data_IF_399957603744
#
_entry.id   IF_399957603744
#
_cell.length_a   1.000
_cell.length_b   1.000
_cell.length_c   1.000
_cell.angle_alpha   90.00
_cell.angle_beta   90.00
_cell.angle_gamma   90.00
#
_symmetry.space_group_name_H-M   'P 1'
#
loop_
_entity.id
_entity.type
_entity.pdbx_description
1 polymer ?
#
# COMPACT_ATOMS: atom_id res chain seq x y z
N UNK A 1 8.07 -4.74 -16.60
CA UNK A 1 9.09 -5.60 -15.52
C UNK A 1 8.53 -5.04 -14.62
N UNK A 2 7.49 -5.57 -13.00
CA UNK A 2 8.15 -5.13 -11.76
C UNK A 2 8.72 -4.72 -10.99
N UNK A 3 8.82 -3.62 -10.35
CA UNK A 3 9.75 -2.94 -9.28
C UNK A 3 9.61 -4.17 -8.49
N UNK A 4 11.18 -5.40 -8.33
CA UNK A 4 10.59 -6.45 -7.12
C UNK A 4 10.90 -5.76 -5.70
N UNK A 5 10.21 -5.20 -5.44
CA UNK A 5 10.13 -5.38 -3.91
C UNK A 5 10.83 -5.92 -3.25
N UNK A 6 12.19 -6.01 -2.49
CA UNK A 6 12.67 -7.11 -1.89
C UNK A 6 11.77 -7.90 -0.86
N UNK A 7 10.86 -7.02 -0.16
CA UNK A 7 9.43 -8.04 0.27
C UNK A 7 8.34 -7.30 -0.06
N UNK A 8 7.95 -8.27 -1.39
CA UNK A 8 6.81 -8.87 -1.53
C UNK A 8 5.57 -8.38 -0.15
N UNK A 9 4.39 -7.54 -0.02
CA UNK A 9 3.56 -7.80 1.39
C UNK A 9 2.91 -9.20 1.76
N UNK A 10 2.60 -9.74 2.10
CA UNK A 10 1.47 -11.08 2.46
C UNK A 10 0.24 -10.23 2.05
N UNK A 11 -0.14 -9.52 2.87
CA UNK A 11 -1.54 -9.44 2.43
C UNK A 11 -1.46 -7.66 2.18
N UNK A 12 -2.48 -6.96 1.62
CA UNK A 12 -2.46 -5.12 1.94
C UNK A 12 -4.43 -5.11 2.33
N UNK A 13 -4.42 -4.12 3.09
CA UNK A 13 -6.26 -4.09 3.03
C UNK A 13 -6.17 -2.89 3.53
N UNK A 14 -6.88 -2.40 2.16
CA UNK A 14 -7.34 -0.94 1.89
C UNK A 14 -8.80 -0.49 2.08
N UNK A 15 -8.86 0.54 2.98
CA UNK A 15 -10.11 1.14 3.53
C UNK A 15 -10.25 2.15 2.90
N UNK A 16 -11.15 2.16 1.84
CA UNK A 16 -11.25 3.79 0.92
C UNK A 16 -12.13 3.47 0.22
N UNK A 17 -12.66 4.62 -0.43
CA UNK A 17 -13.66 4.48 -1.70
C UNK A 17 -13.13 3.90 -2.73
N UNK A 18 -13.66 3.13 -3.90
CA UNK A 18 -13.38 2.08 -4.82
C UNK A 18 -12.05 2.90 -5.72
N UNK A 19 -12.64 3.69 -6.57
CA UNK A 19 -11.24 4.25 -7.14
C UNK A 19 -10.10 4.34 -6.66
N UNK A 20 -10.03 4.89 -5.31
CA UNK A 20 -8.88 5.35 -4.68
C UNK A 20 -8.41 3.75 -4.00
N UNK A 21 -9.05 2.76 -3.69
CA UNK A 21 -8.34 1.79 -3.69
C UNK A 21 -8.08 0.61 -4.84
N UNK A 22 -8.49 0.62 -6.05
CA UNK A 22 -7.86 0.37 -7.04
C UNK A 22 -6.84 1.21 -7.31
N UNK A 23 -6.53 2.44 -7.27
CA UNK A 23 -5.25 3.21 -7.45
C UNK A 23 -3.97 2.68 -6.76
N UNK A 24 -4.35 2.62 -5.19
CA UNK A 24 -3.39 1.96 -4.10
C UNK A 24 -2.69 0.69 -4.63
N UNK A 25 -3.94 -0.25 -5.00
CA UNK A 25 -3.77 -1.68 -5.38
C UNK A 25 -2.91 -1.78 -6.30
N UNK A 26 -2.96 -1.55 -7.20
CA UNK A 26 -2.39 -1.40 -8.92
C UNK A 26 -0.68 -1.00 -8.00
N UNK A 27 -0.39 -0.29 -6.75
CA UNK A 27 1.02 0.36 -6.52
C UNK A 27 1.54 -0.25 -5.20
N UNK A 28 1.03 -0.96 -4.42
CA UNK A 28 2.03 -1.70 -3.75
C UNK A 28 1.79 -3.49 -4.38
N UNK A 29 3.20 -3.81 -4.18
CA UNK A 29 3.32 -5.23 -4.16
C UNK A 29 3.16 -5.74 -3.22
N UNK A 30 1.90 -6.43 -3.06
CA UNK A 30 1.06 -7.52 -2.21
C UNK A 30 0.87 -8.84 -2.78
N UNK A 31 0.84 -9.94 -2.24
CA UNK A 31 0.41 -11.41 -2.59
C UNK A 31 -1.44 -11.41 -2.99
N UNK A 32 -2.27 -10.52 -1.76
CA UNK A 32 -3.13 -10.34 -1.67
C UNK A 32 -3.85 -9.00 -1.61
N UNK A 33 -4.74 -7.99 -2.12
CA UNK A 33 -5.28 -7.31 -1.62
C UNK A 33 -7.10 -7.00 -1.15
N UNK A 34 -7.19 -7.18 -0.17
CA UNK A 34 -8.31 -6.64 0.17
C UNK A 34 -8.99 -4.91 0.78
N UNK A 35 -10.27 -4.92 -0.11
CA UNK A 35 -10.61 -3.53 -0.44
C UNK A 35 -12.08 -3.67 1.28
N UNK A 36 -12.02 -2.83 1.66
CA UNK A 36 -13.40 -2.38 2.73
C UNK A 36 -13.32 -3.78 3.17
N UNK A 37 -12.90 -4.99 3.71
CA UNK A 37 -13.31 -6.08 4.28
C UNK A 37 -11.76 -6.64 4.90
N UNK A 38 -12.38 -7.76 5.93
CA UNK A 38 -11.33 -8.42 6.92
C UNK A 38 -11.80 -9.57 6.49
N UNK A 39 -11.13 -10.78 5.69
CA UNK A 39 -11.25 -12.28 5.89
C UNK A 39 -11.58 -12.52 7.27
N UNK A 40 -13.02 -13.64 7.28
CA UNK A 40 -13.13 -13.71 8.60
C UNK A 40 -12.73 -14.84 9.18
N UNK A 41 -11.66 -15.44 8.01
CA UNK A 41 -10.46 -16.96 8.24
C UNK A 41 -9.38 -16.30 9.06
N UNK A 42 -8.87 -14.98 9.21
CA UNK A 42 -8.01 -14.27 9.70
C UNK A 42 -8.51 -13.58 11.42
N UNK A 43 -9.65 -13.49 11.11
CA UNK A 43 -10.02 -12.92 12.80
C UNK A 43 -10.10 -14.28 13.69
N UNK A 44 -10.36 -15.44 13.34
CA UNK A 44 -10.67 -16.49 14.20
C UNK A 44 -8.69 -17.18 14.64
N UNK A 45 -8.07 -17.11 13.70
CA UNK A 45 -6.90 -17.62 13.99
C UNK A 45 -6.41 -16.77 15.40
N UNK A 46 -6.99 -15.25 16.29
CA UNK A 46 -6.70 -15.39 16.74
C UNK A 46 -7.34 -15.10 18.26
N UNK A 47 -8.42 -15.47 18.27
CA UNK A 47 -9.54 -16.34 19.04
C UNK A 47 -9.25 -17.61 19.34
N UNK A 48 -8.54 -18.38 18.92
CA UNK A 48 -8.11 -19.88 18.95
C UNK A 48 -7.28 -19.65 19.34
N UNK A 49 -5.91 -19.34 19.02
CA UNK A 49 -4.82 -18.71 20.13
C UNK A 49 -4.94 -18.38 21.39
N UNK A 50 -5.91 -17.47 21.55
CA UNK A 50 -6.37 -17.68 22.87
C UNK A 50 -7.23 -18.17 23.86
N UNK A 51 -8.22 -19.31 23.18
CA UNK A 51 -8.70 -20.29 23.45
C UNK A 51 -7.80 -21.77 23.39
N UNK A 52 -6.66 -21.66 22.71
CA UNK A 52 -6.23 -23.09 22.96
C UNK A 52 -4.68 -22.85 23.45
N UNK A 53 -4.26 -21.85 24.53
CA UNK A 53 -2.82 -22.08 24.62
C UNK A 53 -2.39 -23.43 25.24
N UNK A 54 -3.38 -24.12 25.76
CA UNK A 54 -3.06 -25.40 25.80
C UNK A 54 -3.68 -26.67 25.62
N UNK A 55 -3.40 -27.53 24.49
CA UNK A 55 -3.90 -28.87 24.47
C UNK A 55 -3.84 -28.98 22.84
N UNK A 56 -2.79 -30.73 22.87
CA UNK A 56 -2.63 -31.14 21.22
C UNK A 56 -4.01 -31.73 21.04
N UNK A 57 -4.71 -30.81 19.52
CA UNK A 57 -5.57 -31.34 18.99
C UNK A 57 -5.68 -30.48 17.48
N UNK A 58 -5.34 -30.78 16.90
CA UNK A 58 -5.50 -29.83 15.51
C UNK A 58 -4.56 -31.02 14.80
N UNK A 59 -5.68 -31.78 14.00
CA UNK A 59 -5.61 -32.42 12.88
C UNK A 59 -5.53 -31.61 11.16
N UNK A 60 -5.89 -30.52 11.44
CA UNK A 60 -6.24 -29.49 10.03
C UNK A 60 -4.97 -28.91 10.35
N UNK A 61 -4.45 -29.30 8.61
CA UNK A 61 -2.94 -28.59 8.55
C UNK A 61 -3.06 -27.39 7.75
N UNK A 62 -4.12 -26.51 7.59
CA UNK A 62 -4.77 -25.32 6.95
C UNK A 62 -4.43 -24.22 8.56
N UNK A 63 -4.98 -24.88 9.63
CA UNK A 63 -4.39 -24.05 11.20
C UNK A 63 -3.20 -23.86 11.87
N UNK A 64 -2.32 -24.93 11.31
CA UNK A 64 -1.50 -24.93 11.91
C UNK A 64 -0.56 -23.93 11.56
N UNK A 65 -0.77 -23.53 10.05
CA UNK A 65 -0.08 -22.63 9.05
C UNK A 65 -0.09 -20.89 9.65
N UNK A 66 -1.57 -21.18 10.30
CA UNK A 66 -1.56 -19.66 10.68
C UNK A 66 -1.07 -19.56 12.08
N UNK A 67 -1.31 -20.76 12.75
CA UNK A 67 -0.26 -20.57 14.40
C UNK A 67 0.95 -20.52 14.55
N UNK A 68 2.02 -21.30 13.72
CA UNK A 68 3.12 -21.32 13.69
C UNK A 68 4.03 -19.80 12.96
N UNK A 69 3.45 -19.12 11.96
CA UNK A 69 3.98 -17.71 11.38
C UNK A 69 3.94 -16.89 12.45
N UNK A 70 5.32 -15.87 12.45
CA UNK A 70 5.50 -14.64 13.28
C UNK A 70 4.41 -13.77 12.97
N UNK A 71 3.82 -13.38 14.60
CA UNK A 71 2.68 -12.15 14.10
C UNK A 71 3.19 -11.10 13.75
N UNK A 72 2.00 -10.26 12.62
CA UNK A 72 2.36 -9.67 11.93
C UNK A 72 3.38 -8.41 12.72
N UNK A 73 4.84 -7.58 12.40
CA UNK A 73 5.03 -6.95 12.89
C UNK A 73 4.12 -5.64 12.45
N UNK A 74 3.96 -4.82 13.27
CA UNK A 74 3.64 -3.28 12.93
C UNK A 74 4.77 -2.37 12.70
N UNK A 75 5.42 -1.81 11.48
CA UNK A 75 6.19 -1.52 11.00
C UNK A 75 5.64 -0.06 10.98
N UNK A 76 5.25 0.51 11.99
CA UNK A 76 5.12 1.61 12.06
C UNK A 76 6.25 2.58 12.02
N UNK A 77 6.86 3.71 11.81
CA UNK A 77 8.02 4.67 11.43
C UNK A 77 8.37 4.58 13.27
N UNK A 78 9.46 4.57 13.70
CA UNK A 78 10.23 4.49 15.08
C UNK A 78 9.11 5.67 15.82
N UNK A 79 8.76 5.66 16.49
CA UNK A 79 7.78 6.89 17.46
C UNK A 79 8.68 8.03 17.84
N UNK A 80 10.07 7.39 18.49
CA UNK A 80 11.13 8.56 18.33
C UNK A 80 10.96 10.05 16.98
N UNK A 81 10.58 9.57 16.06
CA UNK A 81 10.55 10.75 15.34
C UNK A 81 9.11 11.90 15.50
N UNK A 82 8.28 11.78 16.00
CA UNK A 82 7.11 11.97 16.07
C UNK A 82 7.19 12.81 17.61
N UNK A 83 8.06 12.59 18.69
CA UNK A 83 8.08 12.62 20.21
C UNK A 83 8.32 14.78 20.12
N UNK A 84 8.72 15.18 19.28
CA UNK A 84 8.94 16.45 18.53
C UNK A 84 7.58 17.03 18.69
N UNK A 85 7.01 16.10 17.82
CA UNK A 85 5.19 16.55 17.16
C UNK A 85 4.11 16.40 18.30
N UNK A 86 4.73 15.49 18.77
CA UNK A 86 3.24 15.38 20.26
C UNK A 86 3.84 16.67 21.50
N UNK A 87 4.81 16.75 21.33
CA UNK A 87 5.52 18.29 22.31
C UNK A 87 4.69 19.93 21.76
N UNK A 88 4.59 20.00 20.42
CA UNK A 88 4.19 21.07 19.76
C UNK A 88 2.70 20.94 19.49
N UNK A 89 2.31 19.61 19.25
CA UNK A 89 0.71 19.67 19.41
C UNK A 89 -0.19 19.72 21.18
N UNK A 90 0.82 20.08 22.40
CA UNK A 90 0.46 20.46 22.89
C UNK A 90 -0.14 19.04 23.86
N UNK A 91 0.45 17.85 23.39
CA UNK A 91 -0.17 16.47 24.03
C UNK A 91 1.02 15.95 25.28
N UNK A 92 2.29 16.59 25.22
CA UNK A 92 3.25 16.63 26.08
C UNK A 92 4.09 17.59 26.87
N UNK A 93 3.08 18.20 28.01
CA UNK A 93 3.37 19.45 28.74
C UNK A 93 4.76 19.36 29.31
N UNK A 94 5.41 20.02 28.46
CA UNK A 94 7.23 20.19 28.68
C UNK A 94 7.54 21.92 28.49
N UNK A 95 7.94 22.99 29.42
CA UNK A 95 8.24 23.85 29.42
C UNK A 95 9.71 23.91 28.71
N UNK A 96 9.58 23.76 26.81
CA UNK A 96 10.78 24.15 26.45
C UNK A 96 10.41 24.75 25.19
N UNK A 97 11.47 25.56 24.90
CA UNK A 97 11.75 26.60 23.61
C UNK A 97 10.88 26.01 22.15
N UNK A 98 9.67 25.97 22.60
CA UNK A 98 8.82 25.26 20.70
C UNK A 98 9.64 26.27 19.49
N UNK A 99 9.79 27.44 19.64
CA UNK A 99 10.39 27.61 18.53
C UNK A 99 11.41 26.98 18.14
N UNK A 100 12.10 26.49 18.58
CA UNK A 100 13.21 25.50 18.14
C UNK A 100 13.01 24.57 17.97
N UNK A 101 12.21 24.15 18.34
CA UNK A 101 11.98 22.76 17.70
C UNK A 101 10.77 23.03 16.50
N UNK A 102 10.27 24.37 16.31
CA UNK A 102 9.43 24.61 15.30
C UNK A 102 10.44 24.66 13.64
N UNK A 103 11.94 25.29 14.56
CA UNK A 103 12.45 25.50 13.31
C UNK A 103 13.25 24.21 12.88
N UNK A 104 13.45 23.46 14.05
CA UNK A 104 14.28 22.30 13.51
C UNK A 104 13.46 21.20 12.39
N UNK A 105 11.89 20.97 12.81
CA UNK A 105 10.90 20.42 11.83
C UNK A 105 10.84 21.26 10.65
N UNK A 106 10.56 22.42 10.51
CA UNK A 106 10.95 22.97 9.38
C UNK A 106 12.18 22.70 8.57
N UNK A 107 13.27 22.42 8.71
CA UNK A 107 14.31 22.35 8.46
C UNK A 107 14.66 21.07 8.05
N UNK A 108 13.83 19.38 8.55
CA UNK A 108 13.87 18.24 8.35
C UNK A 108 12.71 18.39 6.72
N UNK A 109 11.70 19.00 7.13
CA UNK A 109 10.81 19.17 6.24
C UNK A 109 11.34 19.70 4.97
N UNK A 110 12.28 20.62 4.65
CA UNK A 110 12.70 21.07 3.65
C UNK A 110 13.65 20.05 2.93
N UNK A 111 14.26 18.87 3.58
CA UNK A 111 14.83 18.04 2.88
C UNK A 111 14.57 17.67 1.70
N UNK A 112 14.84 17.44 0.82
CA UNK A 112 14.39 17.08 -0.10
C UNK A 112 14.38 15.67 -0.52
N UNK A 113 12.94 15.02 -0.38
CA UNK A 113 12.80 13.46 -0.39
C UNK A 113 13.53 13.01 -1.25
N UNK A 114 14.11 11.75 -0.82
CA UNK A 114 14.67 10.61 -1.11
C UNK A 114 14.42 10.31 -2.28
N UNK A 115 14.91 10.20 -3.41
CA UNK A 115 14.70 9.81 -5.03
C UNK A 115 13.93 8.46 -5.03
N UNK A 116 12.81 8.51 -5.42
CA UNK A 116 11.52 7.37 -5.18
C UNK A 116 12.07 6.31 -6.45
N UNK A 117 12.49 5.28 -6.30
CA UNK A 117 12.90 4.32 -7.44
C UNK A 117 11.83 4.24 -8.47
N UNK A 118 11.28 4.90 -8.30
CA UNK A 118 9.81 5.28 -9.49
C UNK A 118 10.84 5.20 -10.43
N UNK A 119 10.55 5.00 -11.51
CA UNK A 119 11.07 4.57 -12.71
C UNK A 119 10.69 6.02 -13.34
N UNK A 120 11.95 6.51 -14.14
CA UNK A 120 11.36 7.97 -15.21
C UNK A 120 9.96 7.58 -15.80
N UNK A 121 9.14 8.06 -15.95
CA UNK A 121 7.39 8.29 -16.79
C UNK A 121 8.21 8.14 -17.96
N UNK A 122 8.80 7.81 -18.81
CA UNK A 122 9.16 7.58 -20.16
C UNK A 122 8.27 5.98 -20.58
N UNK A 123 7.45 5.32 -19.57
CA UNK A 123 6.68 4.01 -19.70
C UNK A 123 5.43 4.79 -20.08
N UNK A 124 5.09 4.11 -21.22
CA UNK A 124 3.99 4.94 -22.03
C UNK A 124 2.69 4.08 -21.06
N UNK A 125 1.86 4.98 -20.05
CA UNK A 125 0.95 4.79 -19.45
C UNK A 125 -0.45 3.87 -19.72
N UNK A 126 -1.38 3.12 -19.29
CA UNK A 126 -1.98 2.30 -19.31
C UNK A 126 -3.25 3.48 -20.32
N UNK A 127 -3.28 4.81 -19.84
CA UNK A 127 -4.52 5.76 -20.67
C UNK A 127 -4.19 5.47 -22.39
N UNK A 128 -2.45 6.08 -22.24
CA UNK A 128 -1.78 6.37 -23.57
C UNK A 128 -1.89 5.00 -23.92
N UNK A 129 -1.57 3.81 -24.09
CA UNK A 129 -1.60 2.55 -24.36
C UNK A 129 -2.88 2.52 -25.22
N UNK A 130 -3.95 2.87 -24.65
CA UNK A 130 -5.70 2.86 -24.67
C UNK A 130 -6.21 3.57 -25.81
N UNK A 131 -5.58 4.83 -25.73
CA UNK A 131 -5.79 5.76 -26.81
C UNK A 131 -5.07 5.04 -28.09
N UNK A 132 -3.73 4.80 -28.03
CA UNK A 132 -3.48 4.65 -29.29
C UNK A 132 -4.01 3.09 -30.06
N UNK A 133 -4.45 2.00 -29.17
CA UNK A 133 -5.39 1.21 -29.71
C UNK A 133 -6.36 1.25 -30.19
N UNK A 134 -7.28 2.34 -29.28
CA UNK A 134 -8.72 2.94 -30.06
C UNK A 134 -8.62 3.36 -31.22
N UNK A 135 -7.27 4.25 -31.13
CA UNK A 135 -7.09 5.03 -32.39
C UNK A 135 -6.91 4.25 -33.41
N UNK A 136 -6.11 3.63 -33.31
CA UNK A 136 -5.81 2.66 -34.79
C UNK A 136 -6.81 1.36 -35.04
N UNK A 137 -7.79 1.06 -34.24
CA UNK A 137 -9.23 0.23 -34.19
C UNK A 137 -10.02 1.26 -35.08
N UNK A 138 -10.06 2.48 -34.97
CA UNK A 138 -11.05 3.32 -35.10
C UNK A 138 -10.60 3.78 -36.87
N UNK A 139 -9.06 4.03 -36.52
CA UNK A 139 -8.81 4.35 -38.41
C UNK A 139 -8.66 3.16 -38.89
N UNK A 140 -8.42 1.57 -38.97
CA UNK A 140 -8.81 1.28 -39.53
C UNK A 140 -9.78 0.66 -40.14
N UNK A 141 -11.16 0.97 -39.46
CA UNK A 141 -12.48 0.49 -40.03
C UNK A 141 -12.38 1.81 -40.92
N UNK A 142 -12.36 2.97 -40.45
CA UNK A 142 -12.82 3.98 -40.95
C UNK A 142 -12.43 4.54 -42.67
N UNK A 143 -10.43 4.05 -42.69
CA UNK A 143 -10.26 4.43 -44.06
C UNK A 143 -10.36 3.60 -45.31
N UNK A 144 -10.92 2.29 -44.74
CA UNK A 144 -10.78 1.85 -46.02
C UNK A 144 -12.36 1.86 -46.28
N UNK A 145 -13.29 2.41 -45.39
CA UNK A 145 -15.08 2.78 -46.02
C UNK A 145 -14.68 4.39 -47.18
N UNK A 146 -13.98 5.13 -46.77
CA UNK A 146 -13.67 5.97 -47.89
C UNK A 146 -12.80 5.91 -48.77
N UNK A 147 -11.96 5.04 -48.72
CA UNK A 147 -10.84 4.38 -49.89
C UNK A 147 -11.85 3.65 -50.83
N UNK A 148 -13.55 2.91 -50.81
CA UNK A 148 -13.85 2.25 -51.48
C UNK A 148 -15.50 3.36 -52.26
N UNK A 149 -15.47 4.40 -51.89
CA UNK A 149 -16.29 5.42 -52.38
C UNK A 149 -15.97 5.81 -53.43
N UNK A 150 -14.60 6.18 -54.06
CA UNK A 150 -14.05 6.85 -55.13
C UNK A 150 -13.99 5.83 -56.31
#
# INVERSE_FOLDING_TARGET
MSQKSENMFLAAYLFSEAPTAKFLAQHLDAAVTYVNQIPHSYLLARLLRLLFSHHHFLTNTELTYYILNPAPRVHSPSIERFSSLETILGVAKTPGDQEVLIRELRKQATVPLPKSGQRPGHAMGFFEQGTFIGAGLFLSIVLPSFAYEV
#
